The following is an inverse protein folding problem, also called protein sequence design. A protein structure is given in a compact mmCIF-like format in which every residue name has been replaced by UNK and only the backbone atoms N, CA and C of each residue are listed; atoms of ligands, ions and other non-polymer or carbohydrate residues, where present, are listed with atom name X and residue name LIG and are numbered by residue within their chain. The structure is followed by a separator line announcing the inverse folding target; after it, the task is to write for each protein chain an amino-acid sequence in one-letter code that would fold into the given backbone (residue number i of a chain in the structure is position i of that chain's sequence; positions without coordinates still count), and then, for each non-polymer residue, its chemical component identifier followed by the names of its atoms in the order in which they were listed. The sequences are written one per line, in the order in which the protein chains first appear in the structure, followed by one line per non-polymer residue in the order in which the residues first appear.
data_IF_838108892195
#
_entry.id   IF_838108892195
#
_cell.length_a   1.000
_cell.length_b   1.000
_cell.length_c   1.000
_cell.angle_alpha   90.00
_cell.angle_beta   90.00
_cell.angle_gamma   90.00
#
_symmetry.space_group_name_H-M   'P 1'
#
loop_
_entity.id
_entity.type
_entity.pdbx_description
1 polymer ?
#
# COMPACT_ATOMS: atom_id res chain seq x y z
N UNK A 1 5.59 22.92 -26.90
CA UNK A 1 5.52 21.90 -26.25
C UNK A 1 5.46 22.52 -24.94
N UNK A 2 4.30 22.87 -24.09
CA UNK A 2 4.21 23.82 -22.94
C UNK A 2 4.72 22.74 -21.93
N UNK A 3 5.38 23.36 -21.16
CA UNK A 3 6.14 22.45 -19.98
C UNK A 3 4.74 22.54 -18.95
N UNK A 4 4.62 21.17 -18.34
CA UNK A 4 3.54 21.05 -17.62
C UNK A 4 4.08 20.58 -16.44
N UNK A 5 3.47 22.10 -15.36
CA UNK A 5 4.46 22.12 -14.13
C UNK A 5 3.50 21.74 -13.25
N UNK A 6 4.29 20.80 -11.98
CA UNK A 6 3.41 20.06 -10.98
C UNK A 6 2.70 20.74 -10.04
N UNK A 7 1.76 20.60 -9.43
CA UNK A 7 1.26 21.73 -8.23
C UNK A 7 2.36 21.56 -7.01
N UNK A 8 2.19 22.61 -5.84
CA UNK A 8 3.12 22.85 -5.19
C UNK A 8 2.79 21.57 -4.58
N UNK A 9 1.75 20.65 -4.02
CA UNK A 9 1.78 19.74 -2.96
C UNK A 9 2.49 18.30 -4.46
N UNK A 10 2.12 18.32 -5.47
CA UNK A 10 2.41 17.49 -6.43
C UNK A 10 1.95 16.23 -7.03
N UNK A 11 0.56 16.10 -6.74
CA UNK A 11 -0.52 15.58 -7.03
C UNK A 11 -1.30 15.49 -7.75
N UNK A 12 -0.94 16.65 -8.60
CA UNK A 12 -1.47 16.95 -10.11
C UNK A 12 -0.68 17.78 -10.81
N UNK A 13 -0.83 17.90 -12.52
CA UNK A 13 -0.37 18.75 -13.37
C UNK A 13 -0.99 20.03 -13.42
N UNK A 14 -0.45 21.07 -12.88
CA UNK A 14 -1.75 22.09 -13.00
C UNK A 14 -1.75 22.13 -14.72
N UNK A 15 -3.23 22.83 -14.80
CA UNK A 15 -3.28 22.92 -16.20
C UNK A 15 -4.31 24.45 -16.24
N UNK A 16 -3.72 24.78 -17.86
CA UNK A 16 -4.37 26.59 -17.90
C UNK A 16 -4.95 26.22 -19.74
N UNK A 17 -5.98 26.43 -19.64
CA UNK A 17 -6.20 26.79 -20.99
C UNK A 17 -7.66 27.85 -21.61
N UNK A 18 -7.81 27.53 -22.83
CA UNK A 18 -9.04 28.07 -23.60
C UNK A 18 -10.16 27.46 -24.18
N UNK A 19 -11.08 27.48 -23.64
CA UNK A 19 -12.24 26.60 -24.89
C UNK A 19 -12.52 27.00 -25.72
N UNK A 20 -12.64 26.62 -26.49
CA UNK A 20 -13.76 27.48 -28.08
C UNK A 20 -14.52 26.42 -28.58
N UNK A 21 -15.69 27.20 -28.44
CA UNK A 21 -16.99 26.52 -28.73
C UNK A 21 -17.33 26.81 -30.16
N UNK A 22 -17.43 25.84 -30.99
CA UNK A 22 -17.86 25.77 -32.33
C UNK A 22 -19.51 25.98 -32.55
N UNK A 23 -19.77 26.39 -33.72
CA UNK A 23 -21.62 26.45 -33.93
C UNK A 23 -22.09 24.97 -33.75
N UNK A 24 -22.98 24.98 -32.53
CA UNK A 24 -23.65 23.82 -32.18
C UNK A 24 -23.04 22.12 -31.73
N UNK A 25 -21.71 23.04 -31.18
CA UNK A 25 -21.24 22.25 -30.39
C UNK A 25 -21.70 23.10 -28.95
N UNK A 26 -22.35 22.32 -27.77
CA UNK A 26 -22.90 22.20 -26.37
C UNK A 26 -21.65 22.14 -25.04
N UNK A 27 -20.20 21.11 -25.53
CA UNK A 27 -19.49 20.41 -24.43
C UNK A 27 -18.35 20.67 -24.72
N UNK A 28 -17.35 20.91 -24.18
CA UNK A 28 -16.09 20.51 -23.94
C UNK A 28 -15.77 20.35 -22.97
N UNK A 29 -14.52 19.41 -22.49
CA UNK A 29 -13.83 18.95 -21.75
C UNK A 29 -12.24 19.84 -21.31
N UNK A 30 -11.96 19.41 -20.08
CA UNK A 30 -10.83 19.84 -19.42
C UNK A 30 -10.33 18.67 -18.70
N UNK A 31 -8.74 18.39 -19.35
CA UNK A 31 -8.36 17.22 -18.95
C UNK A 31 -7.33 17.87 -17.99
N UNK A 32 -7.26 17.18 -16.63
CA UNK A 32 -6.35 16.95 -15.40
C UNK A 32 -5.74 16.45 -15.18
N UNK A 33 -4.26 15.98 -15.51
CA UNK A 33 -3.24 14.83 -15.20
C UNK A 33 -3.34 14.61 -13.22
N UNK A 34 -3.81 13.48 -12.50
CA UNK A 34 -3.65 12.99 -11.24
C UNK A 34 -2.15 12.51 -11.58
N UNK A 35 -1.33 12.91 -10.24
CA UNK A 35 -0.22 12.10 -10.25
C UNK A 35 0.17 11.10 -9.26
N UNK A 36 0.23 10.02 -9.21
CA UNK A 36 -0.23 9.03 -8.53
C UNK A 36 1.41 8.55 -8.03
N UNK A 37 0.99 7.92 -6.52
CA UNK A 37 2.29 7.60 -5.86
C UNK A 37 2.08 6.27 -5.36
N UNK A 38 2.35 6.17 -4.18
CA UNK A 38 2.35 5.03 -3.14
C UNK A 38 2.60 5.64 -1.61
N UNK A 39 2.61 6.76 -1.26
CA UNK A 39 2.64 7.52 -0.16
C UNK A 39 1.26 7.30 1.00
N UNK A 40 1.27 7.16 1.61
CA UNK A 40 -0.20 7.52 2.30
C UNK A 40 -0.38 8.87 3.02
N UNK A 41 -1.34 9.41 2.04
CA UNK A 41 -1.67 10.87 2.28
C UNK A 41 -3.39 10.89 2.61
N UNK A 42 -3.73 12.05 3.00
CA UNK A 42 -4.89 12.12 3.40
C UNK A 42 -6.01 12.64 2.00
N UNK A 43 -7.26 12.65 2.41
CA UNK A 43 -7.88 12.99 1.12
C UNK A 43 -7.42 14.72 0.67
N UNK A 44 -7.13 15.19 -0.45
CA UNK A 44 -6.84 16.41 -1.19
C UNK A 44 -7.72 16.95 -2.26
N UNK A 45 -7.87 18.62 -2.17
CA UNK A 45 -8.48 18.75 -3.29
C UNK A 45 -8.00 20.63 -3.58
N UNK A 46 -8.70 20.77 -4.96
CA UNK A 46 -8.21 21.31 -5.93
C UNK A 46 -9.19 21.69 -6.48
N UNK A 47 -9.32 23.43 -6.92
CA UNK A 47 -10.17 23.90 -7.77
C UNK A 47 -9.99 24.23 -9.23
N UNK A 48 -10.85 24.35 -10.06
CA UNK A 48 -10.70 24.07 -11.71
C UNK A 48 -11.95 25.34 -11.57
N UNK A 49 -11.39 26.96 -11.99
CA UNK A 49 -12.30 28.48 -12.48
C UNK A 49 -12.15 28.25 -13.92
N UNK A 50 -13.46 29.11 -14.26
CA UNK A 50 -13.64 29.85 -14.93
C UNK A 50 -13.38 30.85 -14.68
N UNK A 51 -12.32 31.89 -15.63
CA UNK A 51 -12.05 33.11 -15.09
C UNK A 51 -12.52 34.54 -16.23
N UNK A 52 -12.59 34.10 -17.60
CA UNK A 52 -13.07 34.68 -18.48
C UNK A 52 -13.73 34.02 -19.54
N UNK A 53 -14.74 35.10 -20.07
CA UNK A 53 -15.62 34.70 -21.22
C UNK A 53 -15.62 35.78 -22.35
N UNK A 54 -15.45 35.40 -23.34
CA UNK A 54 -14.99 36.70 -24.73
C UNK A 54 -16.66 35.85 -25.55
N UNK A 55 -17.51 36.82 -25.95
CA UNK A 55 -18.51 36.47 -27.28
C UNK A 55 -19.39 37.35 -27.00
N UNK A 56 -20.31 38.02 -27.69
CA UNK A 56 -21.29 38.91 -27.51
C UNK A 56 -22.83 37.88 -26.76
N UNK A 57 -23.15 39.01 -25.85
CA UNK A 57 -24.22 38.34 -24.71
C UNK A 57 -24.25 36.99 -23.90
N UNK A 58 -22.70 36.63 -23.77
CA UNK A 58 -22.36 35.90 -23.07
C UNK A 58 -21.64 35.96 -21.98
N UNK A 59 -22.45 35.15 -20.59
CA UNK A 59 -22.08 35.05 -19.26
C UNK A 59 -20.95 34.06 -18.52
N UNK A 60 -20.60 33.94 -17.55
CA UNK A 60 -20.41 33.23 -17.02
C UNK A 60 -21.63 32.22 -15.77
N UNK A 61 -21.86 31.55 -15.62
CA UNK A 61 -23.26 30.95 -14.43
C UNK A 61 -23.11 31.50 -13.76
N UNK A 62 -23.61 30.86 -12.65
CA UNK A 62 -23.39 31.13 -11.03
C UNK A 62 -22.66 30.26 -10.25
N UNK A 63 -22.47 28.80 -11.33
CA UNK A 63 -21.46 27.56 -10.75
C UNK A 63 -20.18 28.11 -11.83
N UNK A 64 -19.16 28.83 -11.38
CA UNK A 64 -17.82 29.12 -12.54
C UNK A 64 -16.85 28.32 -11.77
N UNK A 65 -16.65 27.57 -10.54
CA UNK A 65 -15.32 27.39 -9.88
C UNK A 65 -16.11 25.74 -9.31
N UNK A 66 -15.01 24.58 -9.56
CA UNK A 66 -15.94 23.23 -9.04
C UNK A 66 -14.47 22.93 -8.72
N UNK A 67 -14.54 21.97 -7.42
CA UNK A 67 -13.74 21.16 -6.50
C UNK A 67 -13.56 20.15 -6.93
N UNK A 68 -12.30 19.52 -7.18
CA UNK A 68 -12.01 18.46 -7.29
C UNK A 68 -10.90 17.77 -6.28
N UNK A 69 -11.64 16.61 -5.55
CA UNK A 69 -10.97 15.53 -4.58
C UNK A 69 -10.32 14.69 -4.92
N UNK A 70 -8.88 14.29 -4.91
CA UNK A 70 -8.01 13.50 -5.14
C UNK A 70 -8.14 12.69 -3.42
N UNK A 71 -8.67 11.23 -4.24
CA UNK A 71 -9.08 10.41 -2.79
C UNK A 71 -7.92 9.54 -2.60
N UNK A 72 -7.03 9.29 -1.46
CA UNK A 72 -5.99 8.41 -1.14
C UNK A 72 -6.36 6.92 -1.05
N UNK A 73 -5.30 6.52 -2.35
CA UNK A 73 -6.07 4.84 -2.46
C UNK A 73 -4.43 4.05 -1.67
N UNK A 74 -3.85 4.42 -1.56
CA UNK A 74 -2.85 4.04 -0.75
C UNK A 74 -2.77 3.54 0.81
N UNK A 75 -2.24 2.47 1.16
CA UNK A 75 -2.63 1.88 2.44
C UNK A 75 -1.34 1.12 2.66
N UNK A 76 -0.77 0.96 4.40
CA UNK A 76 0.46 0.49 4.65
C UNK A 76 0.27 -1.32 4.44
N UNK A 77 -0.87 -1.71 4.20
CA UNK A 77 -1.14 -3.34 4.53
C UNK A 77 -1.92 -4.10 5.91
N UNK A 78 -1.76 -5.12 5.71
CA UNK A 78 -2.07 -6.51 6.55
C UNK A 78 -1.24 -6.94 6.50
N UNK A 79 -0.28 -7.73 8.00
CA UNK A 79 0.42 -8.46 8.23
C UNK A 79 -0.68 -9.85 8.68
N UNK A 80 -0.44 -10.72 8.35
CA UNK A 80 -0.71 -12.40 8.37
C UNK A 80 -0.26 -13.47 8.33
N UNK A 81 -0.32 -14.15 8.93
CA UNK A 81 -0.30 -15.59 8.85
C UNK A 81 -1.60 -16.28 7.81
N UNK A 82 -0.92 -16.81 6.57
CA UNK A 82 -1.74 -17.11 5.34
C UNK A 82 -2.04 -18.61 5.91
N UNK A 83 -1.96 -19.47 6.89
CA UNK A 83 -2.35 -20.58 7.76
C UNK A 83 -2.42 -21.02 8.94
N UNK A 84 -3.70 -21.33 9.70
CA UNK A 84 -3.80 -20.66 11.25
C UNK A 84 -3.09 -22.17 11.77
N UNK A 85 -3.42 -23.31 11.11
CA UNK A 85 -2.18 -25.07 11.86
C UNK A 85 -1.39 -25.16 10.98
N UNK A 86 -0.23 -25.66 11.60
CA UNK A 86 1.07 -26.14 10.95
C UNK A 86 1.46 -27.42 11.05
N UNK A 87 1.07 -28.50 10.40
CA UNK A 87 1.69 -29.74 11.18
C UNK A 87 3.13 -30.58 10.42
N UNK A 88 3.98 -30.39 11.27
CA UNK A 88 5.16 -31.17 11.31
C UNK A 88 5.40 -32.45 11.99
N UNK A 89 6.38 -32.93 11.59
CA UNK A 89 6.71 -34.46 12.75
C UNK A 89 8.31 -33.77 12.90
N UNK A 90 8.42 -34.54 14.56
CA UNK A 90 9.31 -34.15 15.07
C UNK A 90 10.91 -34.39 14.25
N UNK A 91 10.89 -35.65 13.44
CA UNK A 91 12.00 -35.36 11.87
C UNK A 91 11.79 -34.35 11.19
N UNK A 92 11.22 -33.63 10.91
CA UNK A 92 11.51 -32.79 10.20
C UNK A 92 12.38 -31.50 10.41
N UNK A 93 12.86 -31.12 10.98
CA UNK A 93 14.02 -30.22 11.87
C UNK A 93 13.60 -28.89 12.05
N UNK A 94 12.55 -28.53 11.30
CA UNK A 94 12.34 -26.97 11.31
C UNK A 94 10.75 -27.30 10.48
N UNK A 95 10.11 -26.13 11.12
CA UNK A 95 8.93 -25.52 10.69
C UNK A 95 8.85 -24.24 10.05
N UNK A 96 8.60 -24.09 8.92
CA UNK A 96 9.07 -22.82 7.76
C UNK A 96 7.62 -21.92 7.81
N UNK A 97 7.17 -20.77 8.58
CA UNK A 97 6.09 -20.16 8.67
C UNK A 97 5.94 -18.90 7.86
N UNK A 98 5.78 -18.78 7.06
CA UNK A 98 5.45 -17.66 6.29
C UNK A 98 4.41 -16.04 6.83
N UNK A 99 4.94 -15.22 6.82
CA UNK A 99 3.93 -14.17 6.88
C UNK A 99 3.98 -13.12 5.73
N UNK A 100 2.16 -13.03 5.27
CA UNK A 100 1.84 -12.39 4.19
C UNK A 100 1.80 -11.05 4.34
N UNK A 101 2.19 -10.24 3.49
CA UNK A 101 1.45 -8.17 3.83
C UNK A 101 0.32 -8.51 2.58
N UNK A 102 -0.82 -7.76 2.99
CA UNK A 102 -1.39 -8.51 2.08
C UNK A 102 -2.85 -6.86 2.17
N UNK A 103 -3.57 -6.52 1.29
CA UNK A 103 -4.19 -5.22 1.10
C UNK A 103 -3.94 -3.65 1.30
N UNK A 104 -2.56 -3.89 0.73
CA UNK A 104 -1.49 -2.95 0.76
C UNK A 104 0.11 -2.68 0.81
N UNK A 105 0.92 -1.64 0.32
CA UNK A 105 2.35 -1.90 0.52
C UNK A 105 2.69 -0.59 0.96
N UNK A 106 2.39 0.49 1.37
CA UNK A 106 2.88 1.89 1.29
C UNK A 106 3.47 1.83 2.62
N UNK A 107 4.76 2.47 2.47
CA UNK A 107 5.84 2.63 3.48
C UNK A 107 5.89 1.08 4.30
N UNK A 108 7.04 1.34 4.58
CA UNK A 108 7.86 0.22 5.62
C UNK A 108 7.08 -0.02 6.57
N UNK A 109 7.53 -1.64 6.97
CA UNK A 109 7.19 -1.84 8.09
C UNK A 109 7.68 -2.94 8.89
N UNK A 110 7.52 -2.88 10.12
CA UNK A 110 8.20 -4.33 11.00
C UNK A 110 7.39 -4.30 12.24
N UNK A 111 7.78 -5.98 12.12
CA UNK A 111 6.44 -7.12 12.70
C UNK A 111 7.73 -7.51 13.71
N UNK A 112 7.19 -7.66 14.92
CA UNK A 112 7.87 -7.96 16.55
C UNK A 112 6.78 -9.60 16.33
N UNK A 113 8.04 -10.79 16.54
CA UNK A 113 7.42 -11.96 16.84
C UNK A 113 8.16 -12.85 17.81
N UNK A 114 7.31 -13.93 18.56
CA UNK A 114 8.25 -14.77 19.57
C UNK A 114 7.48 -16.01 19.51
N UNK A 115 7.98 -17.44 20.02
CA UNK A 115 7.76 -18.09 20.20
C UNK A 115 6.71 -18.02 21.62
N UNK A 116 5.34 -18.90 22.03
CA UNK A 116 4.92 -19.19 22.59
C UNK A 116 4.81 -20.76 23.20
N UNK A 117 5.37 -20.75 24.56
CA UNK A 117 4.85 -22.73 24.40
C UNK A 117 3.17 -22.91 24.36
N UNK A 118 2.87 -24.53 24.12
CA UNK A 118 1.65 -24.98 24.19
C UNK A 118 2.00 -26.15 24.66
N UNK A 119 1.56 -27.13 24.25
CA UNK A 119 1.89 -28.93 25.26
C UNK A 119 3.35 -28.86 24.44
N UNK A 120 3.87 -28.40 23.38
CA UNK A 120 4.92 -28.42 23.20
C UNK A 120 5.60 -27.00 23.90
N UNK A 121 7.05 -27.50 24.65
CA UNK A 121 7.85 -27.00 25.38
C UNK A 121 8.74 -26.35 24.78
N UNK A 122 9.79 -25.46 24.70
CA UNK A 122 11.08 -24.84 23.92
C UNK A 122 12.19 -25.26 24.89
N UNK A 123 13.23 -26.14 24.39
CA UNK A 123 14.21 -26.72 24.56
C UNK A 123 14.02 -28.01 24.87
N UNK A 124 12.71 -28.26 24.72
CA UNK A 124 12.61 -30.06 24.78
C UNK A 124 12.19 -30.39 23.78
N UNK A 125 11.25 -29.94 22.94
CA UNK A 125 10.16 -30.19 21.80
C UNK A 125 10.73 -29.38 20.46
N UNK A 126 10.76 -28.47 21.11
CA UNK A 126 11.54 -27.11 19.63
C UNK A 126 12.63 -26.31 19.81
N UNK A 127 13.22 -25.11 19.63
CA UNK A 127 14.61 -24.11 20.00
C UNK A 127 13.10 -23.24 19.48
N UNK A 128 12.87 -21.91 20.16
CA UNK A 128 12.57 -21.02 20.55
C UNK A 128 12.91 -19.86 19.83
N UNK A 129 12.76 -19.31 19.07
CA UNK A 129 12.83 -17.83 18.88
C UNK A 129 12.32 -16.88 18.89
N UNK A 130 12.58 -15.40 18.54
CA UNK A 130 11.73 -14.52 18.64
C UNK A 130 12.97 -13.33 17.53
N UNK A 131 11.71 -12.33 17.01
CA UNK A 131 12.67 -11.63 16.12
C UNK A 131 11.67 -10.48 15.73
N UNK A 132 12.22 -10.12 14.27
CA UNK A 132 11.51 -8.92 13.84
C UNK A 132 11.89 -9.02 11.91
N UNK A 133 10.42 -9.13 11.76
CA UNK A 133 9.76 -8.91 9.92
C UNK A 133 10.04 -7.90 9.47
N UNK A 134 10.92 -7.30 8.21
CA UNK A 134 11.02 -5.73 7.75
C UNK A 134 10.76 -5.97 6.81
N UNK A 135 9.55 -5.44 5.95
CA UNK A 135 9.20 -5.30 4.45
C UNK A 135 9.61 -3.39 4.16
N UNK A 136 10.60 -3.32 3.37
CA UNK A 136 9.99 -2.19 2.50
C UNK A 136 9.24 -1.71 2.03
N UNK A 137 8.68 -0.22 1.72
CA UNK A 137 7.85 0.20 1.07
C UNK A 137 7.94 -0.72 -0.28
N UNK A 138 7.01 -1.03 -0.74
CA UNK A 138 6.16 -1.81 -1.60
C UNK A 138 6.26 -2.94 -1.72
N UNK A 139 7.72 -3.61 -0.89
CA UNK A 139 7.49 -4.98 -0.40
C UNK A 139 6.71 -5.85 -0.08
N UNK A 140 6.22 -6.51 -1.13
CA UNK A 140 5.36 -7.67 -0.62
C UNK A 140 5.38 -9.47 -1.02
N UNK A 141 6.85 -9.20 -0.93
CA UNK A 141 7.68 -10.47 -0.94
C UNK A 141 7.03 -11.57 0.53
N UNK A 142 6.34 -12.49 0.86
CA UNK A 142 6.44 -13.12 2.08
C UNK A 142 7.59 -12.96 2.63
N UNK A 143 7.70 -13.28 4.00
CA UNK A 143 9.28 -13.11 4.84
C UNK A 143 8.86 -13.99 6.14
N UNK A 144 9.48 -15.09 6.28
CA UNK A 144 9.56 -16.58 6.62
C UNK A 144 10.28 -16.48 8.31
N UNK A 145 9.72 -17.14 9.21
CA UNK A 145 9.90 -17.64 10.48
C UNK A 145 10.41 -18.87 10.54
N UNK A 146 11.54 -19.32 10.52
CA UNK A 146 12.05 -20.93 10.74
C UNK A 146 12.31 -21.12 12.36
N UNK A 147 11.37 -22.36 12.78
CA UNK A 147 11.46 -22.75 14.21
C UNK A 147 12.51 -23.80 13.94
N UNK A 148 13.44 -24.03 15.00
CA UNK A 148 13.86 -25.64 14.72
C UNK A 148 13.09 -26.77 16.00
N UNK A 149 12.89 -27.96 14.77
CA UNK A 149 12.42 -28.16 16.16
C UNK A 149 13.24 -29.97 16.38
N UNK A 150 12.72 -30.47 17.64
CA UNK A 150 13.36 -30.98 18.35
C UNK A 150 13.37 -32.86 18.39
N UNK A 151 14.07 -33.46 17.61
CA UNK A 151 13.93 -34.93 17.55
C UNK A 151 14.35 -35.71 18.93
N UNK A 152 13.15 -35.89 19.74
CA UNK A 152 13.49 -36.78 21.10
C UNK A 152 14.31 -38.43 20.37
N UNK A 153 13.55 -39.05 19.32
CA UNK A 153 14.19 -39.83 19.03
C UNK A 153 15.93 -40.19 18.57
N UNK A 154 16.60 -39.38 18.75
CA UNK A 154 18.02 -39.64 18.99
C UNK A 154 18.43 -40.34 20.58
N UNK A 155 18.52 -41.36 20.28
CA UNK A 155 18.78 -42.61 21.33
C UNK A 155 20.01 -41.98 21.61
N UNK A 156 20.02 -41.69 22.90
CA UNK A 156 21.05 -41.18 23.50
C UNK A 156 22.06 -42.75 23.87
N UNK A 157 23.16 -42.53 23.17
CA UNK A 157 24.30 -43.15 22.24
C UNK A 157 24.67 -43.66 24.05
N UNK A 158 24.29 -45.43 23.84
CA UNK A 158 24.70 -46.39 24.26
C UNK A 158 25.50 -46.71 24.69
N UNK A 159 26.60 -46.11 26.18
CA UNK A 159 27.91 -46.66 26.61
C UNK A 159 28.76 -45.57 25.57
#
# INVERSE_FOLDING_TARGET
GKDAARAKDGDYVSTEGELVFDAGVDSRTVTVTIIDDNEVEPDEHFFIRLTSVEGDGIKLGEIDCTRVTIINDDFPGTLIFPIEDIKCKESDGEVVIAVHRVQGCAGAVSLKYRCIDGTAISGKNYTAIEGTLEWASLDVTPLEIHVPITDDDKVQGTQ
#
